data_IF_528688196558
#
_entry.id   IF_528688196558
#
_cell.length_a   1.000
_cell.length_b   1.000
_cell.length_c   1.000
_cell.angle_alpha   90.00
_cell.angle_beta   90.00
_cell.angle_gamma   90.00
#
_symmetry.space_group_name_H-M   'P 1'
#
loop_
_entity.id
_entity.type
_entity.pdbx_description
1 polymer ?
#
# COMPACT_ATOMS: atom_id res chain seq x y z
N UNK A 1 -6.52 -0.39 -1.44
CA UNK A 1 -7.45 -1.34 -0.66
C UNK A 1 -7.52 -2.85 -1.21
N UNK A 2 -7.57 -2.62 -2.85
CA UNK A 2 -7.53 -4.07 -3.75
C UNK A 2 -6.40 -4.92 -3.20
N UNK A 3 -5.43 -4.43 -3.10
CA UNK A 3 -4.28 -5.47 -2.83
C UNK A 3 -4.65 -5.59 -1.43
N UNK A 4 -4.55 -5.00 -0.60
CA UNK A 4 -5.07 -5.32 0.96
C UNK A 4 -6.76 -6.27 0.76
N UNK A 5 -7.47 -6.31 0.33
CA UNK A 5 -8.48 -6.96 -0.23
C UNK A 5 -7.88 -8.76 0.08
N UNK A 6 -6.99 -8.56 -1.06
CA UNK A 6 -6.88 -10.01 -1.59
C UNK A 6 -5.62 -10.44 -0.95
N UNK A 7 -4.85 -9.76 0.37
CA UNK A 7 -4.24 -9.86 1.33
C UNK A 7 -5.09 -11.03 2.53
N UNK A 8 -5.80 -10.34 2.90
CA UNK A 8 -6.81 -10.94 3.62
C UNK A 8 -7.25 -12.72 3.41
N UNK A 9 -6.74 -13.02 2.50
CA UNK A 9 -7.09 -14.80 2.01
C UNK A 9 -5.70 -15.04 2.75
N UNK A 10 -4.59 -14.43 3.00
CA UNK A 10 -3.14 -15.15 3.51
C UNK A 10 -2.97 -14.36 5.58
N UNK A 11 -3.21 -14.12 5.27
CA UNK A 11 -3.91 -13.05 6.84
C UNK A 11 -4.58 -11.51 7.16
N UNK A 12 -4.63 -11.02 8.55
CA UNK A 12 -4.83 -10.36 8.54
C UNK A 12 -4.26 -8.94 8.26
N UNK A 13 -5.08 -7.98 7.99
CA UNK A 13 -4.10 -6.41 7.26
C UNK A 13 -4.76 -5.29 7.87
N UNK A 14 -3.70 -4.25 8.10
CA UNK A 14 -3.96 -3.08 8.99
C UNK A 14 -3.71 -2.29 7.85
N UNK A 15 -4.47 -1.50 7.47
CA UNK A 15 -4.59 -0.29 6.48
C UNK A 15 -4.70 0.97 7.13
N UNK A 16 -3.31 2.00 7.04
CA UNK A 16 -3.44 3.35 7.98
C UNK A 16 -3.10 3.76 6.55
N UNK A 17 -4.83 4.41 6.77
CA UNK A 17 -5.40 5.91 5.73
C UNK A 17 -4.48 7.31 6.42
N UNK A 18 -3.69 7.56 6.38
CA UNK A 18 -2.85 8.63 7.19
C UNK A 18 -3.28 9.98 5.71
N UNK A 19 -3.43 9.72 4.56
CA UNK A 19 -3.84 10.31 3.66
C UNK A 19 -5.08 10.86 3.51
N UNK A 20 -6.29 9.60 3.37
CA UNK A 20 -7.23 9.94 3.45
C UNK A 20 -8.28 9.68 4.53
N UNK A 21 -9.49 10.02 5.15
CA UNK A 21 -10.07 9.92 6.54
C UNK A 21 -11.07 9.14 5.95
N UNK A 22 -12.24 8.44 6.97
CA UNK A 22 -13.07 7.39 6.77
C UNK A 22 -14.57 8.70 6.04
N UNK A 23 -14.53 9.18 5.20
CA UNK A 23 -15.30 9.84 4.30
C UNK A 23 -16.01 9.02 3.14
N UNK A 24 -17.55 9.53 2.90
CA UNK A 24 -18.02 9.51 2.11
C UNK A 24 -17.56 8.76 0.79
N UNK A 25 -17.00 9.25 0.25
CA UNK A 25 -15.39 8.78 -0.75
C UNK A 25 -15.11 7.21 -0.92
N UNK A 26 -14.45 7.55 0.61
CA UNK A 26 -13.61 6.13 1.29
C UNK A 26 -14.56 5.08 1.27
N UNK A 27 -15.72 5.36 1.66
CA UNK A 27 -17.37 4.13 2.30
C UNK A 27 -17.40 3.73 0.88
N UNK A 28 -18.25 5.03 -0.39
CA UNK A 28 -18.26 4.59 -1.56
C UNK A 28 -17.32 3.22 -2.26
N UNK A 29 -15.51 3.61 -2.16
CA UNK A 29 -14.61 2.52 -2.70
C UNK A 29 -14.62 1.48 -1.97
N UNK A 30 -15.17 1.02 -0.41
CA UNK A 30 -15.35 0.34 0.28
C UNK A 30 -16.54 -0.38 -0.09
N UNK A 31 -17.30 -0.06 -0.62
CA UNK A 31 -18.34 -1.09 -1.17
C UNK A 31 -18.05 -1.15 -2.68
N UNK A 32 -17.55 -0.53 -3.30
CA UNK A 32 -17.51 -0.68 -4.80
C UNK A 32 -16.55 -2.69 -4.68
N UNK A 33 -15.52 -2.12 -4.05
CA UNK A 33 -14.66 -3.15 -3.64
C UNK A 33 -14.94 -4.30 -2.81
N UNK A 34 -16.66 -4.14 -2.49
CA UNK A 34 -16.82 -5.48 -1.74
C UNK A 34 -16.10 -5.63 0.00
N UNK A 35 -15.84 -4.81 0.33
CA UNK A 35 -14.80 -4.86 1.76
C UNK A 35 -15.24 -5.98 2.54
N UNK A 36 -16.81 -5.70 2.65
CA UNK A 36 -17.34 -6.76 3.99
C UNK A 36 -17.12 -8.38 3.75
N UNK A 37 -17.13 -8.80 2.58
CA UNK A 37 -16.46 -10.15 2.06
C UNK A 37 -15.31 -10.06 2.67
N UNK A 38 -14.16 -8.99 3.42
CA UNK A 38 -12.98 -9.28 4.47
C UNK A 38 -13.11 -9.12 5.61
N UNK A 39 -14.43 -8.39 6.11
CA UNK A 39 -15.23 -8.02 7.61
C UNK A 39 -13.92 -9.18 8.61
N UNK A 40 -13.36 -8.25 9.05
CA UNK A 40 -12.89 -8.70 10.84
C UNK A 40 -11.06 -9.47 10.58
N UNK A 41 -10.86 -9.14 9.31
CA UNK A 41 -9.60 -9.83 8.80
C UNK A 41 -8.65 -8.28 8.43
N UNK A 42 -9.68 -6.99 7.61
CA UNK A 42 -9.30 -5.68 7.09
C UNK A 42 -9.35 -4.44 8.04
N UNK A 43 -8.31 -4.16 8.72
CA UNK A 43 -8.84 -2.89 9.81
C UNK A 43 -8.11 -1.67 8.78
N UNK A 44 -9.14 -0.84 9.64
CA UNK A 44 -8.67 0.81 8.97
C UNK A 44 -8.24 1.56 10.31
N UNK A 45 -7.06 2.41 10.02
CA UNK A 45 -7.08 3.01 11.29
C UNK A 45 -6.50 4.17 9.97
N UNK A 46 -6.79 5.61 10.82
CA UNK A 46 -6.55 6.89 9.88
C UNK A 46 -5.86 7.78 10.94
N UNK A 47 -5.12 7.47 12.48
CA UNK A 47 -4.02 8.21 12.96
C UNK A 47 -3.70 7.22 13.64
N UNK A 48 -2.27 7.54 14.15
CA UNK A 48 -1.70 6.89 15.29
C UNK A 48 -0.12 7.18 15.01
N UNK A 49 0.74 7.55 16.24
CA UNK A 49 1.92 7.28 16.04
C UNK A 49 2.68 6.10 15.32
N UNK A 50 4.20 6.32 15.74
CA UNK A 50 4.93 4.96 15.50
C UNK A 50 4.79 4.26 16.98
N UNK A 51 4.87 5.06 17.65
CA UNK A 51 4.82 4.11 18.85
C UNK A 51 3.13 3.21 19.03
N UNK A 52 2.56 3.79 18.73
CA UNK A 52 1.16 3.43 19.01
C UNK A 52 1.34 2.69 17.93
N UNK A 53 1.68 2.53 16.63
CA UNK A 53 1.69 1.62 16.23
C UNK A 53 2.74 0.29 16.89
N UNK A 54 3.64 0.23 16.66
CA UNK A 54 5.06 -0.54 17.35
C UNK A 54 3.77 -1.08 18.96
N UNK A 55 3.40 -0.42 19.32
CA UNK A 55 2.89 -0.73 20.33
C UNK A 55 1.24 -1.95 20.13
N UNK A 56 0.78 -2.05 19.17
CA UNK A 56 -0.20 -2.42 18.41
C UNK A 56 0.01 -3.86 17.85
N UNK A 57 1.62 -3.27 17.04
CA UNK A 57 2.00 -4.98 16.70
C UNK A 57 2.66 -6.08 17.55
N UNK A 58 3.04 -5.48 18.63
CA UNK A 58 3.28 -6.44 19.68
C UNK A 58 2.54 -7.13 20.63
N UNK A 59 1.38 -6.98 19.79
CA UNK A 59 0.03 -7.31 20.54
C UNK A 59 -0.04 -9.13 20.11
N UNK A 60 -0.53 -9.91 21.05
CA UNK A 60 -0.95 -11.59 20.12
C UNK A 60 -1.81 -10.97 18.82
N UNK A 61 -2.20 -12.12 17.82
CA UNK A 61 -2.68 -12.37 16.73
C UNK A 61 -2.92 -10.07 16.08
N UNK A 62 -1.27 -9.91 16.29
CA UNK A 62 -1.22 -8.50 15.72
C UNK A 62 -1.53 -8.75 14.01
N UNK A 63 -1.62 -7.88 13.26
CA UNK A 63 -1.96 -7.99 11.54
C UNK A 63 -0.74 -8.37 11.33
N UNK A 64 -0.84 -9.30 10.16
CA UNK A 64 0.76 -9.83 9.26
C UNK A 64 0.98 -8.94 8.14
N UNK A 65 0.03 -8.03 7.71
CA UNK A 65 0.28 -7.40 6.47
C UNK A 65 -0.42 -5.96 7.19
N UNK A 66 1.16 -4.91 7.09
CA UNK A 66 0.98 -3.37 7.04
C UNK A 66 0.81 -2.37 5.82
N UNK A 67 -0.18 -1.97 5.76
CA UNK A 67 0.16 -0.98 4.43
C UNK A 67 -0.17 0.24 5.17
N UNK A 68 1.23 1.27 4.79
CA UNK A 68 0.96 2.62 5.02
C UNK A 68 0.46 3.61 3.93
N UNK A 69 -0.53 4.22 3.59
CA UNK A 69 -1.32 5.21 2.97
C UNK A 69 -1.25 6.39 3.17
N UNK A 70 -0.51 7.52 2.94
CA UNK A 70 0.87 7.19 2.20
C UNK A 70 2.37 7.66 3.25
N UNK A 71 2.85 7.34 3.13
CA UNK A 71 4.59 7.60 3.67
C UNK A 71 5.19 8.78 3.73
N UNK A 72 4.55 9.80 2.68
CA UNK A 72 4.79 11.15 3.33
C UNK A 72 4.05 11.49 4.32
N UNK A 73 2.45 11.38 4.17
CA UNK A 73 1.55 11.89 5.17
C UNK A 73 2.01 10.94 7.14
N UNK A 74 2.11 10.36 6.79
CA UNK A 74 2.47 9.25 8.03
C UNK A 74 3.55 10.12 8.95
N UNK A 75 4.42 10.98 7.76
CA UNK A 75 5.47 12.02 8.53
C UNK A 75 6.62 10.92 9.27
N UNK A 76 6.62 9.46 9.23
CA UNK A 76 8.08 9.02 9.14
C UNK A 76 9.05 9.09 8.51
N UNK A 77 10.25 8.82 9.18
CA UNK A 77 11.53 9.19 8.79
C UNK A 77 12.01 7.82 7.86
N UNK A 78 13.47 7.90 7.41
CA UNK A 78 13.76 6.42 7.02
C UNK A 78 14.20 5.79 8.11
N UNK A 79 14.95 5.99 8.98
CA UNK A 79 15.58 5.27 10.26
C UNK A 79 14.43 4.42 10.66
N UNK A 80 12.81 5.43 11.16
CA UNK A 80 11.73 4.80 11.66
C UNK A 80 11.88 3.82 10.79
N UNK A 81 10.92 3.60 9.35
CA UNK A 81 10.35 2.83 9.06
C UNK A 81 11.25 1.87 9.04
N UNK A 82 12.81 2.03 8.76
CA UNK A 82 13.94 0.45 8.83
C UNK A 82 13.49 -0.03 10.45
N UNK A 83 13.42 0.86 11.27
CA UNK A 83 13.45 0.20 12.45
C UNK A 83 12.59 -0.18 12.62
N UNK A 84 10.81 0.14 12.03
CA UNK A 84 9.46 -0.90 12.19
C UNK A 84 9.87 -2.43 11.38
N UNK A 85 10.40 -2.01 10.47
CA UNK A 85 11.13 -3.63 9.65
C UNK A 85 11.94 -4.49 10.15
N UNK A 86 12.74 -4.10 10.82
CA UNK A 86 13.83 -4.69 11.81
C UNK A 86 12.99 -5.42 12.96
N UNK A 87 12.45 -4.31 13.62
CA UNK A 87 11.61 -4.62 14.93
C UNK A 87 10.65 -6.37 14.68
N UNK A 88 9.85 -6.19 13.57
CA UNK A 88 8.92 -7.09 13.28
C UNK A 88 9.12 -7.91 11.96
N UNK A 89 10.21 -8.80 11.90
CA UNK A 89 11.05 -8.96 10.54
C UNK A 89 9.92 -10.37 9.90
N UNK A 90 8.82 -11.00 10.51
CA UNK A 90 7.61 -11.19 9.96
C UNK A 90 6.78 -10.99 9.35
N UNK A 91 6.42 -9.59 9.44
CA UNK A 91 5.86 -8.89 9.17
C UNK A 91 5.88 -8.13 8.03
N UNK A 92 4.73 -8.07 6.77
CA UNK A 92 4.82 -7.21 5.40
C UNK A 92 4.69 -5.83 5.41
N UNK A 93 5.47 -5.48 5.33
CA UNK A 93 5.35 -3.73 5.60
C UNK A 93 4.88 -3.18 4.08
N UNK A 94 4.18 -2.43 3.75
CA UNK A 94 3.59 -1.85 2.51
C UNK A 94 3.53 -0.63 2.15
N UNK A 95 4.37 0.05 1.62
CA UNK A 95 4.53 1.22 1.72
C UNK A 95 3.98 2.41 0.38
N UNK A 96 3.19 2.97 0.49
CA UNK A 96 2.57 3.62 -0.43
C UNK A 96 3.36 5.02 -0.63
N UNK A 97 3.91 5.19 -1.46
CA UNK A 97 4.61 6.67 -1.57
C UNK A 97 3.88 7.20 -3.12
N UNK A 98 3.64 8.40 -2.67
CA UNK A 98 3.49 9.23 -4.04
C UNK A 98 4.62 9.81 -4.88
N UNK A 99 4.13 9.88 -6.16
CA UNK A 99 5.49 9.49 -7.21
C UNK A 99 5.85 11.28 -7.67
N UNK A 100 7.07 11.56 -8.05
CA UNK A 100 7.43 12.45 -9.11
C UNK A 100 8.26 12.21 -9.81
N UNK A 101 7.98 12.56 -11.34
CA UNK A 101 8.97 12.06 -12.01
C UNK A 101 9.47 10.71 -12.11
N UNK A 102 8.90 9.76 -11.72
CA UNK A 102 9.40 8.09 -12.25
C UNK A 102 9.67 7.84 -10.78
N UNK A 103 9.95 8.97 -9.67
CA UNK A 103 10.54 8.28 -8.87
C UNK A 103 9.64 8.48 -7.34
N UNK A 104 9.63 7.74 -5.94
CA UNK A 104 9.35 8.01 -5.14
C UNK A 104 9.16 9.39 -4.78
N UNK A 105 8.51 10.47 -4.36
CA UNK A 105 8.74 11.48 -3.07
C UNK A 105 9.12 11.84 -1.88
N UNK A 106 10.31 12.35 -2.39
CA UNK A 106 10.83 12.57 -0.97
C UNK A 106 12.38 11.70 -0.57
N UNK A 107 13.22 12.08 -0.01
CA UNK A 107 14.18 11.42 -0.01
C UNK A 107 14.42 10.03 0.99
N UNK A 108 13.30 10.09 2.27
CA UNK A 108 13.67 9.08 2.74
C UNK A 108 12.64 7.66 2.13
N UNK A 109 11.63 8.37 1.18
CA UNK A 109 11.00 7.45 0.28
C UNK A 109 11.51 6.69 -0.42
N UNK A 110 12.65 7.51 -1.19
CA UNK A 110 13.92 7.01 -2.26
C UNK A 110 14.96 6.05 -1.96
N UNK A 111 15.28 6.13 -0.32
CA UNK A 111 15.86 5.34 0.43
C UNK A 111 15.03 3.93 0.85
N UNK A 112 13.86 4.07 0.98
CA UNK A 112 13.25 3.25 1.59
C UNK A 112 12.74 1.99 0.00
N UNK A 113 12.99 2.50 -1.34
CA UNK A 113 12.56 1.60 -2.60
C UNK A 113 13.72 1.07 -2.78
N UNK A 114 15.15 1.21 -2.09
CA UNK A 114 16.18 0.83 -2.60
C UNK A 114 16.36 -0.58 -1.71
N UNK A 115 15.69 -0.34 -0.40
CA UNK A 115 15.75 -1.95 0.54
C UNK A 115 14.81 -3.00 0.55
N UNK A 116 13.52 -2.11 -0.14
CA UNK A 116 12.29 -3.15 -0.91
C UNK A 116 12.60 -4.30 -1.14
N UNK A 117 12.22 -5.52 -1.10
CA UNK A 117 12.47 -6.75 -1.64
C UNK A 117 11.88 -6.18 -2.91
N UNK A 118 10.10 -5.92 -3.13
CA UNK A 118 9.61 -6.12 -4.05
C UNK A 118 8.91 -4.31 -4.22
N UNK A 119 8.74 -3.90 -5.80
CA UNK A 119 8.71 -2.71 -6.04
C UNK A 119 7.73 -2.77 -6.68
N UNK A 120 6.26 -1.75 -7.01
CA UNK A 120 5.46 -1.98 -7.61
C UNK A 120 4.82 -0.56 -8.34
N UNK A 121 5.11 0.00 -9.40
CA UNK A 121 4.74 1.36 -9.97
C UNK A 121 3.25 0.88 -10.86
N UNK A 122 2.88 1.97 -10.11
CA UNK A 122 0.90 2.00 -11.16
C UNK A 122 0.95 3.03 -12.04
N UNK A 123 0.77 2.67 -13.02
CA UNK A 123 1.04 4.30 -13.80
C UNK A 123 -0.41 3.81 -14.81
N UNK A 124 -1.07 4.39 -15.32
CA UNK A 124 -2.11 4.37 -16.24
C UNK A 124 -3.18 2.86 -16.11
N UNK A 125 -3.20 2.83 -15.10
CA UNK A 125 -4.15 1.61 -14.52
C UNK A 125 -3.50 0.45 -14.09
N UNK A 126 -2.32 0.40 -14.69
CA UNK A 126 -1.41 -1.07 -14.51
C UNK A 126 -0.69 -0.71 -13.91
N UNK A 127 -0.37 -1.98 -12.75
CA UNK A 127 1.01 -2.13 -11.55
C UNK A 127 1.96 -2.78 -12.36
N UNK A 128 3.28 -2.32 -12.23
CA UNK A 128 4.18 -3.35 -12.89
C UNK A 128 4.99 -3.75 -11.77
N UNK A 129 5.88 -4.60 -11.61
CA UNK A 129 6.47 -4.98 -10.82
C UNK A 129 7.78 -4.92 -11.13
N UNK A 130 8.78 -4.59 -10.31
CA UNK A 130 9.99 -4.24 -9.98
C UNK A 130 10.47 -4.50 -8.91
N UNK A 131 11.95 -5.48 -9.10
CA UNK A 131 12.52 -5.87 -8.10
C UNK A 131 13.30 -7.39 -8.04
N UNK A 132 13.02 -7.89 -7.04
CA UNK A 132 14.37 -9.24 -7.19
C UNK A 132 12.93 -10.82 -7.39
N UNK A 133 11.95 -10.24 -6.64
CA UNK A 133 10.66 -11.07 -6.91
C UNK A 133 10.20 -10.30 -8.17
N UNK A 134 9.82 -10.68 -9.01
CA UNK A 134 9.12 -10.52 -10.33
C UNK A 134 8.88 -11.77 -11.13
N UNK A 135 7.58 -11.75 -12.27
CA UNK A 135 7.42 -12.50 -12.72
C UNK A 135 8.05 -12.46 -14.42
N UNK A 136 7.17 -12.32 -15.12
CA UNK A 136 8.33 -12.42 -16.39
C UNK A 136 8.62 -10.98 -16.50
N UNK A 137 9.94 -10.31 -17.76
CA UNK A 137 10.01 -8.90 -17.44
C UNK A 137 8.88 -8.28 -18.37
N UNK A 138 8.55 -7.38 -18.09
CA UNK A 138 7.54 -6.12 -18.32
C UNK A 138 5.96 -6.80 -18.36
N UNK A 139 6.16 -7.82 -17.09
CA UNK A 139 4.44 -8.23 -17.05
C UNK A 139 3.83 -7.00 -15.76
N UNK A 140 2.71 -7.09 -15.95
CA UNK A 140 1.78 -6.22 -15.53
C UNK A 140 0.14 -6.70 -15.11
N UNK A 141 -0.20 -5.90 -13.49
CA UNK A 141 -1.43 -6.18 -13.35
C UNK A 141 -2.28 -5.26 -13.87
N UNK A 142 -3.53 -5.74 -14.19
CA UNK A 142 -4.44 -4.56 -14.73
C UNK A 142 -5.35 -4.23 -13.44
N UNK A 143 -4.99 -3.00 -13.02
CA UNK A 143 -5.79 -2.72 -11.81
C UNK A 143 -7.28 -1.66 -11.84
N UNK A 144 -7.56 -1.56 -13.47
CA UNK A 144 -8.93 -1.34 -13.44
C UNK A 144 -9.23 -0.80 -15.51
N UNK A 145 -9.77 -2.04 -15.61
CA UNK A 145 -9.99 -1.91 -16.63
C UNK A 145 -10.36 -0.82 -17.64
N UNK A 146 -11.74 -0.65 -17.25
CA UNK A 146 -12.45 0.37 -17.61
C UNK A 146 -11.40 1.73 -18.20
N UNK A 147 -11.18 1.88 -16.94
CA UNK A 147 -9.98 2.89 -16.86
C UNK A 147 -8.97 2.88 -18.28
N UNK A 148 -8.16 1.71 -18.73
CA UNK A 148 -7.33 1.71 -19.79
C UNK A 148 -7.93 2.09 -20.79
N UNK A 149 -9.47 1.44 -21.23
CA UNK A 149 -10.05 1.55 -21.80
C UNK A 149 -10.44 3.29 -22.39
N UNK A 150 -10.90 3.59 -21.76
CA UNK A 150 -10.97 5.33 -21.54
C UNK A 150 -9.97 6.13 -22.07
N UNK A 151 -8.79 5.74 -21.44
CA UNK A 151 -7.47 6.32 -21.99
C UNK A 151 -7.08 5.98 -23.28
N UNK A 152 -7.19 4.90 -23.98
CA UNK A 152 -6.76 4.98 -25.03
C UNK A 152 -7.85 5.27 -26.19
N UNK A 153 -9.02 5.51 -25.74
CA UNK A 153 -10.21 6.04 -26.73
C UNK A 153 -9.84 7.67 -26.85
N UNK A 154 -8.95 8.09 -25.81
CA UNK A 154 -8.96 9.82 -26.04
C UNK A 154 -7.03 10.31 -25.96
N UNK A 155 -6.90 9.24 -26.55
CA UNK A 155 -5.56 9.59 -27.16
C UNK A 155 -5.77 9.89 -28.85
N UNK A 156 -5.25 11.46 -28.75
CA UNK A 156 -5.15 12.08 -30.41
C UNK A 156 -4.77 11.43 -31.22
N UNK A 157 -5.73 11.08 -32.37
CA UNK A 157 -4.85 10.25 -34.19
C UNK A 157 -4.23 10.99 -33.98
#
# INVERSE_FOLDING_TARGET
MQLGKELCNYGTVLYMSYEEKINQSFQRRMGYLKMNEVQGKFRVVTEGSLEEVIARLKKPKSPKFIIIDSFQVAGWDYPQAVELMETFPKKCFIWISQEKKSQPMGGGAVRLKYICDMKIRVVGYKAYCQGRAIGDPGSYYVVWEDGIIQTSNNLPK
#
